data_IF_138102632598
#
_entry.id   IF_138102632598
#
_cell.length_a   1.000
_cell.length_b   1.000
_cell.length_c   1.000
_cell.angle_alpha   90.00
_cell.angle_beta   90.00
_cell.angle_gamma   90.00
#
_symmetry.space_group_name_H-M   'P 1'
#
loop_
_entity.id
_entity.type
_entity.pdbx_description
1 polymer ?
#
# COMPACT_ATOMS: atom_id res chain seq x y z
N UNK A 1 31.03 -52.20 49.80
CA UNK A 1 30.00 -52.79 49.72
C UNK A 1 28.67 -52.77 50.06
N UNK A 2 27.74 -51.46 49.16
CA UNK A 2 27.02 -51.83 48.06
C UNK A 2 25.97 -52.04 49.04
N UNK A 3 24.36 -51.54 48.46
CA UNK A 3 23.92 -50.56 47.07
C UNK A 3 23.08 -49.97 47.64
N UNK A 4 22.70 -48.81 46.30
CA UNK A 4 21.32 -48.16 46.20
C UNK A 4 19.93 -49.06 46.56
N UNK A 5 19.25 -47.86 46.09
CA UNK A 5 17.66 -48.70 45.65
C UNK A 5 16.41 -47.29 46.13
N UNK A 6 16.65 -46.92 45.20
CA UNK A 6 15.56 -46.04 44.89
C UNK A 6 14.00 -46.31 44.39
N UNK A 7 12.85 -45.59 44.48
CA UNK A 7 11.74 -45.52 43.70
C UNK A 7 10.46 -45.05 44.48
N UNK A 8 10.64 -43.64 43.95
CA UNK A 8 9.12 -42.94 44.39
C UNK A 8 7.98 -43.50 43.41
N UNK A 9 6.61 -43.84 43.60
CA UNK A 9 5.24 -43.67 43.06
C UNK A 9 4.46 -43.47 43.49
N UNK A 10 3.17 -42.95 43.63
CA UNK A 10 2.02 -43.31 43.75
C UNK A 10 1.46 -43.00 45.43
N UNK A 11 0.59 -42.20 44.88
CA UNK A 11 -0.85 -41.91 45.51
C UNK A 11 -1.64 -40.87 45.11
N UNK A 12 -2.81 -41.08 43.94
CA UNK A 12 -3.59 -40.60 43.56
C UNK A 12 -4.76 -39.89 44.86
N UNK A 13 -4.99 -38.57 44.68
CA UNK A 13 -6.09 -38.55 44.78
C UNK A 13 -6.94 -36.89 44.39
N UNK A 14 -7.96 -37.48 43.54
CA UNK A 14 -8.54 -35.73 43.35
C UNK A 14 -8.41 -34.85 44.00
N UNK A 15 -8.59 -33.80 43.61
CA UNK A 15 -10.05 -32.68 43.84
C UNK A 15 -10.06 -31.48 42.76
N UNK A 16 -11.31 -32.22 42.24
CA UNK A 16 -11.92 -31.52 41.93
C UNK A 16 -12.45 -30.13 42.27
N UNK A 17 -12.38 -29.24 41.58
CA UNK A 17 -13.80 -27.72 41.83
C UNK A 17 -13.36 -26.40 41.75
N UNK A 18 -13.60 -25.63 40.50
CA UNK A 18 -13.92 -24.54 40.39
C UNK A 18 -12.86 -23.34 40.38
N UNK A 19 -11.97 -23.37 39.20
CA UNK A 19 -11.39 -21.67 38.93
C UNK A 19 -12.25 -20.91 37.86
N UNK A 20 -12.09 -20.29 37.17
CA UNK A 20 -12.78 -19.31 36.51
C UNK A 20 -12.09 -19.81 35.38
N UNK A 21 -12.95 -20.10 34.47
CA UNK A 21 -13.04 -20.44 33.17
C UNK A 21 -13.63 -18.81 32.28
N UNK A 22 -12.57 -17.62 32.52
CA UNK A 22 -12.51 -16.58 31.88
C UNK A 22 -10.91 -16.11 31.40
N UNK A 23 -11.05 -15.61 30.07
CA UNK A 23 -9.82 -14.68 29.90
C UNK A 23 -9.30 -15.40 28.96
N UNK A 24 -8.90 -15.84 27.43
CA UNK A 24 -8.14 -15.74 26.49
C UNK A 24 -8.60 -14.90 25.50
N UNK A 25 -10.32 -14.59 25.26
CA UNK A 25 -10.46 -13.46 24.37
C UNK A 25 -10.12 -11.93 24.89
N UNK A 26 -10.60 -11.64 26.02
CA UNK A 26 -10.35 -10.13 26.73
C UNK A 26 -9.30 -9.76 25.92
N UNK A 27 -7.99 -10.55 26.47
CA UNK A 27 -6.44 -10.33 26.09
C UNK A 27 -6.08 -9.94 24.93
N UNK A 28 -6.75 -11.06 23.82
CA UNK A 28 -6.65 -10.90 22.42
C UNK A 28 -7.24 -9.48 22.12
N UNK A 29 -8.37 -9.34 22.24
CA UNK A 29 -9.36 -8.21 22.39
C UNK A 29 -8.94 -6.98 22.79
N UNK A 30 -8.13 -6.84 24.13
CA UNK A 30 -7.14 -5.18 24.50
C UNK A 30 -5.97 -5.19 23.70
N UNK A 31 -5.24 -6.19 23.19
CA UNK A 31 -4.18 -6.62 22.55
C UNK A 31 -4.25 -5.27 21.11
N UNK A 32 -5.49 -5.69 20.22
CA UNK A 32 -6.02 -5.13 19.23
C UNK A 32 -6.31 -4.03 19.57
N UNK A 33 -7.17 -3.34 20.63
CA UNK A 33 -7.27 -1.94 20.54
C UNK A 33 -5.87 -1.25 21.19
N UNK A 34 -5.56 -1.39 21.83
CA UNK A 34 -4.58 -0.40 22.11
C UNK A 34 -2.89 -0.27 21.30
N UNK A 35 -3.14 -1.67 20.22
CA UNK A 35 -2.22 -1.42 18.93
C UNK A 35 -2.72 -0.31 17.88
N UNK A 36 -4.38 -0.42 18.07
CA UNK A 36 -5.01 0.41 16.97
C UNK A 36 -4.91 1.51 17.41
N UNK A 37 -5.52 1.77 18.60
CA UNK A 37 -5.38 3.65 19.21
C UNK A 37 -3.83 4.47 18.99
N UNK A 38 -2.69 3.28 19.43
CA UNK A 38 -0.81 3.61 19.33
C UNK A 38 -0.96 3.87 17.87
N UNK A 39 -1.93 3.28 16.85
CA UNK A 39 -1.36 3.24 15.30
C UNK A 39 -2.26 4.76 14.72
N UNK A 40 -3.53 4.87 15.78
CA UNK A 40 -4.65 6.32 15.50
C UNK A 40 -3.33 7.44 15.91
N UNK A 41 -2.64 7.72 17.09
CA UNK A 41 -2.04 8.22 18.09
C UNK A 41 -0.68 8.53 16.37
N UNK A 42 -0.18 7.78 15.95
CA UNK A 42 1.06 7.69 15.17
C UNK A 42 0.44 8.55 13.81
N UNK A 43 -0.71 8.19 13.58
CA UNK A 43 -1.10 8.74 12.44
C UNK A 43 -1.30 10.49 12.46
N UNK A 44 -1.66 10.98 14.09
CA UNK A 44 -1.77 12.18 14.10
C UNK A 44 -0.93 13.12 13.88
N UNK A 45 0.38 12.46 14.79
CA UNK A 45 1.76 13.23 14.74
C UNK A 45 1.67 13.55 13.00
N UNK A 46 1.68 12.75 12.22
CA UNK A 46 2.03 12.85 11.00
C UNK A 46 0.84 13.89 9.98
N UNK A 47 -0.62 13.89 10.67
CA UNK A 47 -1.05 14.34 9.73
C UNK A 47 -0.87 15.89 8.79
N UNK A 48 0.59 16.65 9.07
CA UNK A 48 0.65 18.09 8.63
C UNK A 48 1.32 17.09 7.41
N UNK A 49 1.78 16.10 7.23
CA UNK A 49 2.74 15.77 6.08
C UNK A 49 1.74 14.84 5.08
N UNK A 50 0.41 14.66 4.75
CA UNK A 50 -0.52 14.46 4.00
C UNK A 50 -0.85 15.18 3.26
N UNK A 51 -0.97 14.64 1.98
CA UNK A 51 -1.05 15.80 0.81
C UNK A 51 -2.09 17.01 1.14
N UNK A 52 -3.25 16.29 1.42
CA UNK A 52 -4.60 17.04 1.81
C UNK A 52 -4.29 18.38 2.71
N UNK A 53 -2.90 18.20 3.10
CA UNK A 53 -2.96 18.88 4.40
C UNK A 53 -1.65 20.39 3.86
N UNK A 54 -0.87 20.35 3.10
CA UNK A 54 -0.13 21.07 2.04
C UNK A 54 -0.38 21.63 1.13
N UNK A 55 -0.89 20.68 0.30
CA UNK A 55 -1.58 20.79 -0.95
C UNK A 55 -2.01 21.96 -0.90
N UNK A 56 -2.98 22.88 -0.21
CA UNK A 56 -3.93 24.21 -0.58
C UNK A 56 -2.72 25.16 -0.07
N UNK A 57 -1.70 24.98 0.47
CA UNK A 57 -0.54 25.89 0.52
C UNK A 57 0.51 25.74 -0.34
N UNK A 58 0.61 25.31 -1.29
CA UNK A 58 1.63 25.02 -1.93
C UNK A 58 1.19 24.49 -3.34
N UNK A 59 -0.12 24.94 -3.78
CA UNK A 59 -0.64 24.44 -5.06
C UNK A 59 -0.27 25.35 -6.17
N UNK A 60 0.14 26.18 -6.02
CA UNK A 60 1.00 26.85 -7.31
C UNK A 60 2.08 26.66 -7.30
N UNK A 61 2.69 25.96 -6.26
CA UNK A 61 4.34 25.31 -6.90
C UNK A 61 4.35 23.50 -6.96
N UNK A 62 3.36 23.43 -6.91
CA UNK A 62 3.55 21.97 -7.29
C UNK A 62 2.55 21.33 -8.37
N UNK A 63 2.11 20.08 -8.71
CA UNK A 63 1.54 19.10 -9.63
C UNK A 63 -0.04 19.61 -9.27
N UNK A 64 -0.55 19.73 -9.79
CA UNK A 64 -2.28 19.68 -9.85
C UNK A 64 -2.26 18.46 -9.85
N UNK A 65 -3.16 18.40 -8.22
CA UNK A 65 -4.03 17.14 -7.75
C UNK A 65 -5.44 17.37 -7.67
N UNK A 66 -6.15 15.81 -8.05
CA UNK A 66 -7.60 15.78 -7.15
C UNK A 66 -7.51 15.01 -6.02
N UNK A 67 -8.28 15.08 -5.33
CA UNK A 67 -8.63 14.12 -4.28
C UNK A 67 -10.19 13.83 -4.69
N UNK A 68 -10.15 12.10 -4.48
CA UNK A 68 -10.92 11.04 -4.62
C UNK A 68 -11.40 10.34 -2.93
N UNK A 69 -12.28 10.84 -2.35
CA UNK A 69 -12.27 10.68 -0.90
C UNK A 69 -12.89 9.11 -1.00
N UNK A 70 -11.75 8.25 -0.50
CA UNK A 70 -12.12 6.96 0.37
C UNK A 70 -13.11 7.25 1.70
N UNK A 71 -14.06 6.69 1.92
CA UNK A 71 -14.84 6.33 3.18
C UNK A 71 -14.32 4.86 3.65
N UNK A 72 -14.95 4.83 4.68
CA UNK A 72 -14.14 3.54 5.52
C UNK A 72 -14.76 2.31 4.87
N UNK A 73 -15.83 2.09 4.18
CA UNK A 73 -16.57 1.32 3.37
C UNK A 73 -16.05 1.16 1.91
N UNK A 74 -15.68 2.10 1.51
CA UNK A 74 -14.40 2.07 0.17
C UNK A 74 -13.10 1.00 0.44
N UNK A 75 -13.16 1.99 1.96
CA UNK A 75 -11.67 1.75 2.55
C UNK A 75 -11.47 -0.44 3.10
N UNK A 76 -12.38 -0.69 3.20
CA UNK A 76 -13.00 -1.99 3.68
C UNK A 76 -12.93 -2.83 2.80
N UNK A 77 -13.88 -2.66 1.38
CA UNK A 77 -14.01 -3.57 0.08
C UNK A 77 -12.66 -3.23 -0.33
N UNK A 78 -11.77 -2.45 -0.69
CA UNK A 78 -10.22 -2.91 -1.18
C UNK A 78 -9.25 -3.33 -0.10
N UNK A 79 -9.52 -4.02 1.38
CA UNK A 79 -9.12 -4.37 2.08
C UNK A 79 -9.35 -6.63 1.64
N UNK A 80 -10.81 -6.37 1.61
CA UNK A 80 -11.43 -7.56 1.41
C UNK A 80 -10.99 -8.24 0.15
N UNK A 81 -11.31 -7.30 -1.12
CA UNK A 81 -10.76 -7.80 -2.33
C UNK A 81 -9.14 -8.07 -2.53
N UNK A 82 -7.97 -7.31 -2.14
CA UNK A 82 -7.06 -7.75 -1.47
C UNK A 82 -6.88 -8.94 -0.49
N UNK A 83 -7.42 -9.28 0.13
CA UNK A 83 -7.35 -10.59 1.17
C UNK A 83 -8.20 -11.77 0.25
N UNK A 84 -9.12 -11.49 -0.70
CA UNK A 84 -9.46 -12.54 -1.19
C UNK A 84 -8.83 -12.94 -2.85
N UNK A 85 -8.07 -11.97 -3.39
CA UNK A 85 -7.28 -12.17 -4.59
C UNK A 85 -5.81 -12.57 -3.58
N UNK A 86 -5.24 -12.44 -2.90
CA UNK A 86 -3.67 -12.75 -2.81
C UNK A 86 -3.53 -13.55 -1.68
N UNK A 87 -4.24 -13.40 -0.52
CA UNK A 87 -4.35 -14.51 0.82
C UNK A 87 -5.46 -15.69 0.38
N UNK A 88 -6.22 -15.82 -0.67
CA UNK A 88 -7.08 -16.37 -0.79
C UNK A 88 -7.76 -16.79 0.56
N UNK A 89 -8.33 -15.75 1.15
CA UNK A 89 -9.91 -15.27 1.76
C UNK A 89 -11.14 -15.38 0.77
N UNK A 90 -12.02 -15.73 1.82
CA UNK A 90 -13.20 -15.39 0.92
C UNK A 90 -14.23 -14.43 1.50
N UNK A 91 -13.87 -12.98 1.41
CA UNK A 91 -14.35 -12.20 2.23
C UNK A 91 -15.23 -11.00 1.42
N UNK A 92 -14.50 -11.18 -0.31
CA UNK A 92 -15.34 -10.14 -1.49
C UNK A 92 -16.78 -10.46 -0.89
N UNK A 93 -17.74 -9.80 -1.24
CA UNK A 93 -18.80 -9.60 -1.60
C UNK A 93 -19.44 -8.66 -2.91
N UNK A 94 -20.88 -8.78 -2.93
CA UNK A 94 -21.00 -7.86 -4.03
C UNK A 94 -21.13 -6.43 -3.77
N UNK A 95 -21.57 -5.82 -2.61
CA UNK A 95 -21.51 -4.38 -1.84
C UNK A 95 -20.23 -4.23 -2.12
N UNK A 96 -18.99 -4.69 -2.16
CA UNK A 96 -17.76 -4.42 -2.44
C UNK A 96 -17.38 -4.30 -3.66
N UNK A 97 -18.09 -5.31 -4.20
CA UNK A 97 -17.60 -5.12 -5.43
C UNK A 97 -18.19 -3.46 -6.50
N UNK A 98 -19.19 -3.48 -5.61
CA UNK A 98 -19.95 -2.39 -6.36
C UNK A 98 -19.13 -0.85 -6.00
N UNK A 99 -18.77 -0.87 -4.78
CA UNK A 99 -18.12 0.16 -4.01
C UNK A 99 -16.83 0.22 -5.05
N UNK A 100 -16.22 -0.46 -5.20
CA UNK A 100 -14.63 -0.59 -5.73
C UNK A 100 -14.74 -0.18 -7.41
N UNK A 101 -16.15 -0.70 -8.14
CA UNK A 101 -16.36 -0.32 -9.07
C UNK A 101 -16.81 1.03 -9.42
N UNK A 102 -17.49 1.61 -8.45
CA UNK A 102 -18.02 3.30 -8.26
C UNK A 102 -16.29 3.99 -8.21
N UNK A 103 -15.85 3.57 -7.28
CA UNK A 103 -14.02 4.41 -7.41
C UNK A 103 -13.72 4.14 -8.52
N UNK A 104 -13.77 2.95 -9.64
CA UNK A 104 -13.26 3.41 -11.03
C UNK A 104 -13.62 3.71 -12.00
N UNK A 105 -14.84 4.12 -12.18
CA UNK A 105 -15.78 4.83 -12.48
C UNK A 105 -15.05 6.13 -12.09
N UNK A 106 -14.94 6.75 -10.74
CA UNK A 106 -14.52 8.33 -10.50
C UNK A 106 -13.43 8.61 -10.99
N UNK A 107 -12.78 7.60 -11.05
CA UNK A 107 -10.71 7.57 -11.45
C UNK A 107 -10.69 7.75 -13.08
N UNK A 108 -11.95 7.02 -13.72
CA UNK A 108 -12.23 7.36 -15.02
C UNK A 108 -12.38 8.50 -15.41
N UNK A 109 -13.63 8.53 -14.79
CA UNK A 109 -13.99 10.29 -15.06
C UNK A 109 -13.00 11.15 -14.99
N UNK A 110 -12.20 11.23 -14.02
CA UNK A 110 -11.24 12.52 -13.48
C UNK A 110 -9.92 12.24 -14.10
N UNK A 111 -9.45 11.30 -14.59
CA UNK A 111 -8.43 10.44 -15.90
C UNK A 111 -8.56 11.38 -17.10
N UNK A 112 -9.59 10.61 -17.44
CA UNK A 112 -9.74 10.56 -18.68
C UNK A 112 -11.21 11.80 -19.15
N UNK A 113 -11.97 11.94 -18.74
CA UNK A 113 -13.15 12.79 -19.23
C UNK A 113 -13.45 14.20 -18.18
N UNK A 114 -12.26 14.47 -17.68
CA UNK A 114 -12.18 15.94 -17.20
C UNK A 114 -11.86 16.99 -18.01
N UNK A 115 -13.20 18.05 -18.07
CA UNK A 115 -12.82 18.93 -18.97
C UNK A 115 -11.55 19.54 -18.69
N UNK A 116 -10.92 19.59 -18.04
CA UNK A 116 -9.78 20.73 -17.50
C UNK A 116 -8.53 19.85 -18.45
N UNK A 117 -8.62 18.67 -19.30
CA UNK A 117 -7.43 17.92 -19.48
C UNK A 117 -5.93 17.68 -19.17
N UNK A 118 -5.95 18.09 -17.63
CA UNK A 118 -4.76 18.28 -17.07
C UNK A 118 -4.09 16.91 -16.80
N UNK A 119 -4.88 15.72 -16.81
CA UNK A 119 -4.28 14.70 -16.28
C UNK A 119 -3.82 13.76 -17.76
N UNK A 120 -4.64 14.42 -19.00
CA UNK A 120 -4.87 13.53 -20.41
C UNK A 120 -3.13 13.83 -20.82
N UNK A 121 -2.85 14.86 -20.85
CA UNK A 121 -1.63 15.64 -21.71
C UNK A 121 -0.37 14.76 -21.06
N UNK A 122 -0.25 14.92 -19.27
CA UNK A 122 1.20 14.67 -18.98
C UNK A 122 0.99 13.14 -18.41
N UNK A 123 0.12 12.82 -18.63
CA UNK A 123 0.00 11.41 -17.65
C UNK A 123 -0.70 11.60 -16.17
N UNK A 124 -0.75 10.50 -15.60
CA UNK A 124 -1.37 11.16 -13.92
C UNK A 124 -0.36 10.06 -13.05
N UNK A 125 -0.36 10.44 -11.93
CA UNK A 125 0.16 9.82 -10.86
C UNK A 125 -0.77 9.15 -9.86
N UNK A 126 -1.00 8.40 -9.16
CA UNK A 126 -2.03 8.27 -8.31
C UNK A 126 -0.85 7.70 -7.07
N UNK A 127 -1.66 8.25 -5.92
CA UNK A 127 -0.84 8.27 -4.27
C UNK A 127 -2.30 8.01 -3.48
N UNK A 128 -1.79 7.65 -2.25
CA UNK A 128 -2.95 7.93 -1.03
C UNK A 128 -2.06 8.97 -0.36
N UNK A 129 -2.78 9.37 0.94
CA UNK A 129 -2.69 10.75 1.41
C UNK A 129 -1.30 11.00 1.84
N UNK A 130 -0.30 9.76 2.43
CA UNK A 130 0.49 9.54 3.26
C UNK A 130 2.38 9.01 1.89
N UNK A 131 1.45 7.87 1.05
CA UNK A 131 2.33 7.04 0.65
C UNK A 131 2.31 6.63 -0.57
N UNK A 132 3.31 6.81 -2.01
CA UNK A 132 3.25 6.18 -3.14
C UNK A 132 3.16 4.72 -2.74
N UNK A 133 2.48 4.39 -4.57
CA UNK A 133 2.82 3.15 -4.81
C UNK A 133 4.29 2.46 -4.87
N UNK A 134 5.55 2.96 -5.04
CA UNK A 134 6.82 3.13 -5.50
C UNK A 134 7.11 1.64 -5.38
N UNK A 135 6.77 1.17 -4.90
CA UNK A 135 7.21 -0.27 -4.33
C UNK A 135 6.30 -1.57 -4.77
N UNK A 136 4.88 -1.03 -5.89
CA UNK A 136 4.56 -1.80 -6.59
C UNK A 136 4.32 -2.69 -7.41
N UNK A 137 4.33 -3.75 -7.68
CA UNK A 137 4.19 -4.20 -9.28
C UNK A 137 3.28 -4.65 -9.87
N UNK A 138 3.46 -4.64 -11.23
CA UNK A 138 2.42 -4.18 -12.14
C UNK A 138 2.02 -5.95 -12.05
N UNK A 139 0.72 -5.57 -12.05
CA UNK A 139 -0.35 -6.81 -12.70
C UNK A 139 0.21 -7.55 -13.94
N UNK A 140 0.38 -6.65 -14.81
CA UNK A 140 0.73 -7.08 -15.95
C UNK A 140 2.49 -6.19 -16.29
N UNK A 141 3.42 -7.12 -15.67
CA UNK A 141 4.98 -7.04 -15.87
C UNK A 141 5.10 -6.62 -17.01
N UNK A 142 4.70 -7.44 -18.02
CA UNK A 142 5.48 -7.54 -19.55
C UNK A 142 4.72 -6.80 -20.03
N UNK A 143 3.20 -6.29 -20.46
CA UNK A 143 2.97 -4.58 -20.68
C UNK A 143 4.12 -3.60 -20.19
N UNK A 144 4.04 -3.44 -18.67
CA UNK A 144 4.77 -2.39 -18.54
C UNK A 144 6.20 -2.41 -19.21
N UNK A 145 7.01 -3.42 -19.26
CA UNK A 145 8.55 -3.61 -19.83
C UNK A 145 8.06 -3.26 -21.77
N UNK A 146 7.29 -3.79 -22.23
CA UNK A 146 6.62 -3.41 -23.54
C UNK A 146 6.80 -1.76 -23.76
N UNK A 147 5.85 -1.40 -22.52
CA UNK A 147 5.92 0.32 -22.93
C UNK A 147 7.09 1.14 -22.35
N UNK A 148 7.53 0.38 -21.50
CA UNK A 148 8.96 1.12 -21.14
C UNK A 148 10.04 1.15 -22.42
N UNK A 149 10.13 -0.03 -23.36
CA UNK A 149 10.81 0.10 -24.15
C UNK A 149 10.47 0.48 -25.47
N UNK A 150 9.08 0.68 -25.24
CA UNK A 150 8.53 1.71 -26.59
C UNK A 150 8.96 2.87 -26.51
N UNK A 151 8.74 3.46 -25.30
CA UNK A 151 8.79 4.75 -24.60
C UNK A 151 10.41 5.25 -24.42
N UNK A 152 11.29 4.43 -24.51
CA UNK A 152 12.74 4.35 -24.23
C UNK A 152 13.06 4.85 -25.87
N UNK A 153 13.11 4.08 -26.35
CA UNK A 153 13.03 3.87 -28.04
C UNK A 153 12.50 6.00 -29.28
N UNK A 154 11.36 5.44 -28.48
CA UNK A 154 10.60 7.22 -28.86
C UNK A 154 11.99 8.50 -28.55
N UNK A 155 11.90 7.86 -27.15
CA UNK A 155 12.48 9.47 -26.72
C UNK A 155 14.08 8.94 -27.24
N UNK A 156 14.84 7.98 -27.28
CA UNK A 156 16.41 7.81 -27.64
C UNK A 156 16.34 8.46 -29.46
N UNK A 157 15.37 8.07 -30.35
CA UNK A 157 15.05 8.86 -31.13
C UNK A 157 14.84 10.21 -31.77
N UNK A 158 13.79 10.97 -30.32
CA UNK A 158 13.42 12.42 -30.60
C UNK A 158 15.03 12.91 -29.57
N UNK A 159 15.59 12.28 -29.01
CA UNK A 159 16.80 13.11 -28.88
C UNK A 159 18.11 11.97 -28.39
N UNK A 160 18.54 11.96 -29.65
CA UNK A 160 19.95 11.10 -30.18
C UNK A 160 20.87 11.31 -28.66
N UNK A 161 21.44 10.32 -28.73
CA UNK A 161 22.23 10.37 -27.12
C UNK A 161 23.61 11.45 -27.82
N UNK A 162 23.51 12.19 -26.67
CA UNK A 162 24.41 13.53 -27.35
C UNK A 162 25.86 12.86 -26.57
N UNK A 163 26.09 11.89 -26.11
CA UNK A 163 27.62 11.05 -25.58
C UNK A 163 27.75 10.88 -27.40
N UNK A 164 27.05 10.53 -27.90
CA UNK A 164 27.41 9.62 -29.22
C UNK A 164 27.67 10.44 -30.53
N UNK A 165 27.45 11.56 -30.33
CA UNK A 165 28.00 13.05 -31.47
C UNK A 165 29.70 12.91 -30.91
N UNK A 166 30.01 13.37 -31.61
CA UNK A 166 31.51 13.72 -32.03
C UNK A 166 31.74 14.85 -30.79
N UNK A 167 31.00 15.81 -30.74
CA UNK A 167 31.40 16.82 -29.67
C UNK A 167 31.12 16.06 -28.47
N UNK A 168 30.11 15.58 -28.13
CA UNK A 168 29.49 14.80 -26.60
C UNK A 168 31.06 13.82 -26.18
N UNK A 169 31.50 12.87 -27.11
CA UNK A 169 32.66 12.51 -27.06
C UNK A 169 33.73 13.09 -26.41
N UNK A 170 34.20 14.31 -27.53
CA UNK A 170 35.42 15.03 -26.86
C UNK A 170 35.04 16.19 -25.89
N UNK A 171 33.74 16.42 -25.53
CA UNK A 171 33.61 16.93 -24.08
C UNK A 171 33.66 15.70 -22.74
N UNK A 172 33.75 14.78 -22.91
CA UNK A 172 33.80 13.62 -22.19
C UNK A 172 35.46 13.19 -21.25
N UNK A 173 36.37 13.45 -22.65
CA UNK A 173 37.60 13.54 -22.77
C UNK A 173 38.35 14.47 -22.14
N UNK A 174 37.62 15.72 -22.01
CA UNK A 174 38.44 16.70 -21.71
C UNK A 174 37.99 17.05 -19.87
N UNK A 175 36.93 15.82 -19.16
CA UNK A 175 36.43 15.62 -18.04
C UNK A 175 37.35 14.42 -17.17
N UNK A 176 38.14 13.48 -18.10
CA UNK A 176 38.74 12.45 -17.24
C UNK A 176 40.11 12.97 -17.35
#
# INVERSE_FOLDING_TARGET
MGQNGSSTERDRLNNDSKSAGKTNEDNTFNMSREFYEHKLLKRCEHIHFDVEAWYKILQDQTFYTEFIPISPSIARAFVNYYQTRYNSKNLLNSTDIQLIQSVQHQLNQQIFNSKTNQFQINGTFIRLSSRSPKDGTSLDSQKLIQLYHQELQMLQDKYPNEYHSIEGKANMELIA
#
